data_IF_004748865360
#
_entry.id   IF_004748865360
#
_cell.length_a   1.000
_cell.length_b   1.000
_cell.length_c   1.000
_cell.angle_alpha   90.00
_cell.angle_beta   90.00
_cell.angle_gamma   90.00
#
_symmetry.space_group_name_H-M   'P 1'
#
loop_
_entity.id
_entity.type
_entity.pdbx_description
1 polymer ?
#
# COMPACT_ATOMS: atom_id res chain seq x y z
N UNK A 1 17.95 -21.75 5.53
CA UNK A 1 17.08 -21.62 6.53
C UNK A 1 16.82 -19.95 6.76
N UNK A 2 15.79 -19.44 6.67
CA UNK A 2 15.29 -18.20 6.38
C UNK A 2 16.30 -17.08 7.89
N UNK A 3 16.21 -17.31 9.09
CA UNK A 3 16.60 -17.23 9.92
C UNK A 3 18.54 -17.46 10.11
N UNK A 4 19.71 -17.86 9.16
CA UNK A 4 20.63 -18.58 9.69
C UNK A 4 21.59 -17.17 9.33
N UNK A 5 21.42 -16.15 8.89
CA UNK A 5 22.09 -15.42 8.92
C UNK A 5 20.91 -13.91 8.78
N UNK A 6 21.23 -12.89 8.36
CA UNK A 6 20.74 -11.03 8.27
C UNK A 6 20.20 -11.15 6.69
N UNK A 7 20.48 -12.23 5.75
CA UNK A 7 19.84 -11.91 4.09
C UNK A 7 18.58 -12.04 4.51
N UNK A 8 17.81 -12.73 4.84
CA UNK A 8 16.28 -12.52 4.49
C UNK A 8 15.49 -10.89 5.31
N UNK A 9 16.47 -10.75 6.54
CA UNK A 9 16.07 -9.56 7.70
C UNK A 9 16.61 -7.90 6.39
N UNK A 10 17.82 -8.20 5.50
CA UNK A 10 18.20 -7.34 4.96
C UNK A 10 17.00 -6.92 3.77
N UNK A 11 16.46 -8.25 2.98
CA UNK A 11 15.80 -7.79 2.17
C UNK A 11 14.81 -7.66 2.57
N UNK A 12 13.78 -7.83 3.27
CA UNK A 12 12.25 -7.60 4.24
C UNK A 12 12.34 -5.88 4.31
N UNK A 13 13.65 -5.04 4.60
CA UNK A 13 14.05 -3.76 5.23
C UNK A 13 14.30 -2.83 3.38
N UNK A 14 14.90 -4.15 2.63
CA UNK A 14 14.95 -3.31 0.97
C UNK A 14 13.52 -3.36 0.79
N UNK A 15 12.56 -4.05 0.69
CA UNK A 15 11.17 -3.93 0.07
C UNK A 15 10.41 -3.03 0.90
N UNK A 16 10.60 -3.19 2.25
CA UNK A 16 9.62 -1.99 2.64
C UNK A 16 10.14 -0.50 2.81
N UNK A 17 11.31 -0.33 2.07
CA UNK A 17 11.78 1.20 1.27
C UNK A 17 11.04 1.00 0.14
N UNK A 18 10.82 0.42 -0.92
CA UNK A 18 9.90 0.77 -1.63
C UNK A 18 8.29 0.73 -1.54
N UNK A 19 8.07 -0.08 -0.66
CA UNK A 19 6.77 0.09 -0.44
C UNK A 19 6.37 1.21 0.49
N UNK A 20 7.33 1.90 1.22
CA UNK A 20 7.00 2.98 1.79
C UNK A 20 7.28 4.03 0.81
N UNK A 21 8.23 4.32 0.03
CA UNK A 21 8.04 5.56 -1.18
C UNK A 21 7.10 5.00 -1.97
N UNK A 22 6.58 4.35 -2.63
CA UNK A 22 5.59 4.09 -3.31
C UNK A 22 4.34 4.96 -2.13
N UNK A 23 3.56 4.43 -1.38
CA UNK A 23 3.00 4.89 -0.40
C UNK A 23 2.69 5.78 -0.06
N UNK A 24 4.24 6.99 0.05
CA UNK A 24 4.25 8.45 0.35
C UNK A 24 4.08 8.69 -0.89
N UNK A 25 4.06 8.62 -2.03
CA UNK A 25 4.31 9.09 -3.78
C UNK A 25 2.39 9.32 -3.54
N UNK A 26 1.99 7.92 -3.08
CA UNK A 26 0.29 8.28 -2.99
C UNK A 26 -0.31 9.22 -2.17
N UNK A 27 0.09 8.50 -0.93
CA UNK A 27 -0.79 9.69 0.19
C UNK A 27 -0.62 11.41 -0.84
N UNK A 28 0.67 11.80 -1.11
CA UNK A 28 1.01 12.92 -1.71
C UNK A 28 0.28 13.25 -2.50
N UNK A 29 -0.16 12.47 -3.97
CA UNK A 29 -0.94 12.67 -4.98
C UNK A 29 -2.58 12.58 -4.66
N UNK A 30 -2.92 11.79 -3.84
CA UNK A 30 -4.68 12.12 -3.22
C UNK A 30 -4.32 13.53 -2.65
N UNK A 31 -3.55 14.04 -1.64
CA UNK A 31 -3.31 15.36 -0.86
C UNK A 31 -3.54 16.23 -1.85
N UNK A 32 -2.66 16.03 -2.85
CA UNK A 32 -2.40 17.41 -3.99
C UNK A 32 -3.87 17.42 -4.76
N UNK A 33 -4.42 16.47 -5.06
CA UNK A 33 -6.27 16.23 -5.30
C UNK A 33 -7.54 16.20 -4.45
N UNK A 34 -6.72 16.88 -3.24
CA UNK A 34 -7.88 17.25 -2.48
C UNK A 34 -8.35 16.26 -1.51
N UNK A 35 -7.93 15.06 -1.24
CA UNK A 35 -7.90 14.18 -0.22
C UNK A 35 -7.03 13.74 0.51
N UNK A 36 -7.12 14.39 1.59
CA UNK A 36 -6.59 13.95 2.91
C UNK A 36 -5.54 13.08 3.07
N UNK A 37 -4.89 12.70 2.86
CA UNK A 37 -3.45 11.23 3.14
C UNK A 37 -2.76 11.17 3.62
N UNK A 38 -2.39 10.41 4.29
CA UNK A 38 -0.83 10.54 5.22
C UNK A 38 -0.85 8.91 5.20
N UNK A 39 0.79 8.73 5.10
CA UNK A 39 1.58 7.66 4.73
C UNK A 39 1.64 7.00 6.11
N UNK A 40 2.12 6.21 6.86
CA UNK A 40 2.64 5.39 8.08
C UNK A 40 2.92 3.70 8.11
N UNK A 41 4.05 3.43 8.92
CA UNK A 41 3.98 2.10 8.94
C UNK A 41 5.47 1.97 9.55
N UNK A 42 6.06 0.72 9.60
CA UNK A 42 7.36 -0.44 9.86
C UNK A 42 7.20 -1.17 8.87
N UNK A 43 8.71 -1.43 8.38
CA UNK A 43 8.86 -2.73 7.93
C UNK A 43 8.02 -2.85 6.30
N UNK A 44 7.74 -4.03 6.36
CA UNK A 44 6.89 -4.09 5.20
C UNK A 44 4.86 -4.02 5.71
N UNK A 45 5.02 -3.82 7.40
CA UNK A 45 3.74 -3.35 7.55
C UNK A 45 3.15 -2.39 7.30
N UNK A 46 2.56 -1.60 6.37
CA UNK A 46 2.38 -0.14 5.98
C UNK A 46 0.97 0.20 5.66
N UNK A 47 0.88 1.18 5.97
CA UNK A 47 -1.07 1.74 5.79
C UNK A 47 -0.83 2.68 4.81
N UNK A 48 -2.14 3.87 4.19
CA UNK A 48 -2.21 4.93 3.84
C UNK A 48 -3.72 5.03 4.46
N UNK A 49 -3.67 6.23 5.31
CA UNK A 49 -4.92 6.36 5.78
C UNK A 49 -5.44 7.92 5.09
N UNK A 50 -6.34 7.73 4.42
CA UNK A 50 -7.20 8.64 3.58
C UNK A 50 -8.59 9.02 4.42
N UNK A 51 -8.23 9.14 5.31
CA UNK A 51 -9.62 9.60 6.37
C UNK A 51 -10.95 9.46 6.18
N UNK A 52 -11.28 8.68 5.23
CA UNK A 52 -12.48 8.01 4.72
C UNK A 52 -12.82 7.01 4.57
N UNK A 53 -13.56 6.20 5.44
CA UNK A 53 -13.94 3.91 4.70
C UNK A 53 -14.26 4.33 3.41
N UNK A 54 -14.98 5.29 3.26
CA UNK A 54 -15.79 5.45 1.96
C UNK A 54 -14.88 5.56 0.81
N UNK A 55 -13.76 6.09 1.09
CA UNK A 55 -12.39 6.37 -0.20
C UNK A 55 -11.80 4.96 -0.03
N UNK A 56 -11.47 4.64 1.03
CA UNK A 56 -10.42 3.52 1.31
C UNK A 56 -11.03 2.10 0.85
N UNK A 57 -12.71 2.07 0.78
CA UNK A 57 -13.55 0.95 0.22
C UNK A 57 -13.20 1.23 -1.11
N UNK A 58 -13.83 2.24 -1.94
CA UNK A 58 -13.64 2.43 -3.35
C UNK A 58 -12.38 2.01 -4.01
N UNK A 59 -10.95 2.04 -3.35
CA UNK A 59 -9.85 2.02 -3.85
C UNK A 59 -9.39 0.43 -3.75
N UNK A 60 -9.73 -0.13 -2.34
CA UNK A 60 -9.73 -1.70 -1.77
C UNK A 60 -10.67 -2.18 -3.01
N UNK A 61 -11.75 -2.27 -3.49
CA UNK A 61 -12.67 -2.70 -4.58
C UNK A 61 -12.23 -2.58 -5.89
N UNK A 62 -11.75 -1.42 -6.48
CA UNK A 62 -11.57 -1.56 -7.59
C UNK A 62 -10.09 -2.07 -7.36
N UNK A 63 -8.77 -2.16 -6.94
CA UNK A 63 -7.55 -2.91 -6.60
C UNK A 63 -8.26 -4.18 -6.56
N UNK A 64 -9.32 -5.01 -6.03
CA UNK A 64 -9.89 -6.20 -6.36
C UNK A 64 -9.96 -6.41 -7.53
N UNK A 65 -11.18 -5.56 -8.78
CA UNK A 65 -11.52 -6.01 -9.38
C UNK A 65 -10.27 -5.82 -10.59
N UNK A 66 -8.98 -5.35 -10.42
CA UNK A 66 -7.63 -5.14 -11.15
C UNK A 66 -6.88 -6.22 -10.73
N UNK A 67 -7.39 -7.58 -9.59
CA UNK A 67 -6.67 -8.32 -9.50
C UNK A 67 -6.08 -8.39 -8.02
N UNK A 68 -5.89 -7.68 -7.55
CA UNK A 68 -4.87 -7.40 -6.66
C UNK A 68 -5.88 -7.40 -5.01
N UNK A 69 -5.67 -8.31 -4.29
CA UNK A 69 -6.47 -8.35 -2.83
C UNK A 69 -5.73 -7.37 -2.02
N UNK A 70 -6.29 -6.05 -1.29
CA UNK A 70 -5.76 -5.32 -0.52
C UNK A 70 -6.60 -4.73 0.53
N UNK A 71 -6.51 -4.56 1.53
CA UNK A 71 -7.63 -4.82 2.64
C UNK A 71 -7.51 -3.68 3.55
N UNK A 72 -8.52 -2.95 4.22
CA UNK A 72 -8.74 -1.64 4.82
C UNK A 72 -8.37 -2.59 6.40
N UNK A 73 -8.42 -1.06 7.17
CA UNK A 73 -8.12 -1.15 8.59
C UNK A 73 -8.04 0.13 9.09
N UNK A 74 -8.13 0.70 10.53
CA UNK A 74 -8.70 1.93 10.92
C UNK A 74 -10.20 1.83 11.65
N UNK A 75 -10.28 2.67 12.42
CA UNK A 75 -11.49 2.43 13.30
C UNK A 75 -12.83 2.67 12.61
N UNK A 76 -12.49 3.22 11.27
CA UNK A 76 -13.93 3.50 10.84
C UNK A 76 -13.32 3.25 8.95
N UNK A 77 -12.34 2.21 9.04
CA UNK A 77 -12.47 1.17 7.53
C UNK A 77 -11.44 2.44 6.73
N UNK A 78 -10.77 3.29 7.57
CA UNK A 78 -9.93 4.76 6.23
C UNK A 78 -8.44 4.79 6.29
N UNK A 79 -8.07 3.33 6.61
CA UNK A 79 -6.55 2.44 6.24
C UNK A 79 -6.58 1.91 5.57
N UNK A 80 -5.71 1.85 4.26
CA UNK A 80 -5.49 0.85 3.00
C UNK A 80 -4.04 0.07 3.20
N UNK A 81 -3.91 -0.46 3.55
CA UNK A 81 -3.00 -1.54 4.52
C UNK A 81 -2.19 -2.49 3.49
N UNK A 82 -0.65 -2.50 2.98
CA UNK A 82 0.06 -3.46 2.84
C UNK A 82 0.25 -4.46 3.57
N UNK A 83 -0.02 -5.82 3.72
CA UNK A 83 0.60 -6.90 4.25
C UNK A 83 1.15 -8.01 3.37
N UNK A 84 2.17 -7.51 2.62
CA UNK A 84 2.10 -9.00 1.66
C UNK A 84 3.16 -9.56 2.10
N UNK A 85 3.53 -10.80 1.38
CA UNK A 85 4.04 -12.12 2.11
C UNK A 85 5.60 -11.21 1.91
N UNK A 86 6.04 -11.86 3.26
CA UNK A 86 7.62 -11.11 3.72
C UNK A 86 8.99 -12.10 2.20
N UNK A 87 8.02 -12.72 1.93
CA UNK A 87 8.71 -13.56 0.71
C UNK A 87 8.24 -13.68 -0.65
N UNK A 88 7.77 -12.16 -0.89
CA UNK A 88 6.77 -11.80 -1.99
C UNK A 88 8.55 -11.68 -3.05
N UNK A 89 7.95 -11.76 -3.98
CA UNK A 89 9.04 -11.50 -5.66
C UNK A 89 9.01 -9.98 -5.69
N UNK A 90 10.03 -9.56 -6.24
CA UNK A 90 9.96 -7.94 -6.59
C UNK A 90 9.22 -7.60 -7.40
N UNK A 91 8.80 -8.44 -8.36
CA UNK A 91 8.10 -8.84 -9.53
C UNK A 91 6.59 -8.36 -9.57
N UNK A 92 6.39 -9.66 -8.33
CA UNK A 92 4.81 -9.20 -7.72
C UNK A 92 4.25 -7.96 -6.85
N UNK A 93 5.87 -7.77 -6.04
CA UNK A 93 5.79 -6.64 -4.98
C UNK A 93 5.44 -5.36 -6.12
N UNK A 94 5.83 -5.51 -6.89
CA UNK A 94 6.00 -4.02 -8.01
C UNK A 94 4.57 -3.97 -8.71
N UNK A 95 4.35 -5.31 -9.57
CA UNK A 95 2.92 -5.05 -10.06
C UNK A 95 2.03 -5.05 -9.10
N UNK A 96 1.60 -5.59 -7.92
CA UNK A 96 0.52 -5.04 -6.71
C UNK A 96 0.58 -3.56 -6.54
N UNK A 97 2.05 -2.85 -6.59
CA UNK A 97 1.74 -1.28 -5.87
C UNK A 97 1.48 -0.58 -7.77
N UNK A 98 1.64 -1.43 -8.95
CA UNK A 98 1.42 -0.36 -9.97
C UNK A 98 -0.15 -0.52 -10.00
N UNK A 99 -1.00 -1.96 -9.88
CA UNK A 99 -2.07 -1.72 -9.78
C UNK A 99 -3.13 -1.22 -8.41
N UNK A 100 -2.21 -0.91 -7.61
CA UNK A 100 -2.64 0.07 -6.25
C UNK A 100 -2.52 1.22 -6.87
N UNK A 101 -1.89 1.76 -7.39
CA UNK A 101 -1.43 3.37 -8.08
C UNK A 101 -2.51 3.61 -8.96
N UNK A 102 -2.95 3.02 -9.95
CA UNK A 102 -3.93 3.00 -10.75
C UNK A 102 -5.28 3.17 -10.01
N UNK A 103 -5.29 2.77 -8.97
CA UNK A 103 -7.04 2.63 -8.64
C UNK A 103 -6.91 3.73 -8.08
N UNK A 104 -5.65 4.04 -7.08
CA UNK A 104 -5.60 5.13 -6.32
C UNK A 104 -5.93 7.00 -7.17
N UNK A 105 -4.88 6.66 -8.70
CA UNK A 105 -5.12 7.58 -9.41
C UNK A 105 -6.36 7.90 -10.01
N UNK A 106 -7.34 6.86 -10.35
CA UNK A 106 -8.75 6.75 -10.47
C UNK A 106 -9.36 7.63 -9.24
N UNK A 107 -9.35 6.90 -8.29
CA UNK A 107 -10.73 7.45 -7.37
C UNK A 107 -9.99 8.96 -7.06
N UNK A 108 -8.90 9.29 -6.75
CA UNK A 108 -8.22 10.74 -7.21
C UNK A 108 -8.98 11.58 -8.23
N UNK A 109 -9.35 11.13 -9.26
CA UNK A 109 -9.81 11.76 -10.38
C UNK A 109 -11.49 12.10 -10.51
N UNK A 110 -12.00 11.34 -9.45
CA UNK A 110 -13.61 11.33 -9.52
C UNK A 110 -14.18 12.95 -8.82
#
# INVERSE_FOLDING_TARGET
>A
KYWSNDTFERDVQRKARIVEERFKSLAAMLTENGIPATERGRGLMRGIDVVSGDIADKITAMAFEHGLIIETSGQDGEVVKCLCPLTISDEDLLEGLDILEKCVKAVASE
#
